data_IF_723304590357
#
_entry.id   IF_723304590357
#
_cell.length_a   1.000
_cell.length_b   1.000
_cell.length_c   1.000
_cell.angle_alpha   90.00
_cell.angle_beta   90.00
_cell.angle_gamma   90.00
#
_symmetry.space_group_name_H-M   'P 1'
#
loop_
_entity.id
_entity.type
_entity.pdbx_description
1 polymer ?
#
# COMPACT_ATOMS: atom_id res chain seq x y z
N UNK A 1 -53.33 -19.09 36.71
CA UNK A 1 -52.46 -17.93 36.61
C UNK A 1 -51.33 -18.23 36.17
N UNK A 2 -51.56 -17.60 34.70
CA UNK A 2 -50.63 -18.53 33.53
C UNK A 2 -49.55 -16.77 33.52
N UNK A 3 -48.47 -17.61 34.01
CA UNK A 3 -47.40 -17.27 33.99
C UNK A 3 -46.66 -16.55 32.34
N UNK A 4 -46.69 -15.80 32.28
CA UNK A 4 -46.31 -14.44 31.07
C UNK A 4 -44.84 -14.25 31.06
N UNK A 5 -44.38 -15.34 30.38
CA UNK A 5 -43.25 -14.97 30.16
C UNK A 5 -42.94 -13.64 29.17
N UNK A 6 -42.13 -12.54 30.32
CA UNK A 6 -41.34 -10.85 29.63
C UNK A 6 -40.23 -11.38 29.49
N UNK A 7 -40.31 -11.97 27.88
CA UNK A 7 -38.81 -11.64 26.84
C UNK A 7 -38.46 -10.37 27.46
N UNK A 8 -37.43 -10.00 27.61
CA UNK A 8 -35.93 -8.92 27.56
C UNK A 8 -35.97 -8.71 26.20
N UNK A 9 -36.69 -7.67 25.46
CA UNK A 9 -36.12 -7.45 24.23
C UNK A 9 -34.96 -6.81 23.96
N UNK A 10 -33.76 -7.55 24.01
CA UNK A 10 -32.04 -6.07 23.99
C UNK A 10 -32.73 -5.40 23.38
N UNK A 11 -31.99 -3.68 23.38
CA UNK A 11 -31.88 -3.29 22.59
C UNK A 11 -31.60 -2.86 21.29
N UNK A 12 -32.15 -2.88 19.73
CA UNK A 12 -30.92 -3.18 19.01
C UNK A 12 -29.59 -2.35 18.64
N UNK A 13 -28.55 -3.23 18.32
CA UNK A 13 -27.12 -2.89 18.61
C UNK A 13 -27.43 -1.51 17.36
N UNK A 14 -27.33 -0.46 18.19
CA UNK A 14 -26.73 0.68 17.34
C UNK A 14 -26.00 0.45 16.07
N UNK A 15 -26.00 1.15 14.96
CA UNK A 15 -25.50 1.01 14.07
C UNK A 15 -24.22 1.58 14.09
N UNK A 16 -23.18 1.22 13.68
CA UNK A 16 -22.08 1.99 13.64
C UNK A 16 -22.23 3.53 12.84
N UNK A 17 -21.07 4.46 13.39
CA UNK A 17 -21.21 5.79 12.80
C UNK A 17 -20.82 5.36 11.32
N UNK A 18 -21.49 6.43 10.47
CA UNK A 18 -21.13 6.45 8.82
C UNK A 18 -19.96 6.53 8.54
N UNK A 19 -18.91 5.57 8.46
CA UNK A 19 -17.56 5.78 7.68
C UNK A 19 -17.75 6.38 6.48
N UNK A 20 -17.70 7.59 5.97
CA UNK A 20 -17.44 8.36 4.70
C UNK A 20 -17.40 7.23 3.78
N UNK A 21 -18.08 6.78 2.73
CA UNK A 21 -17.99 6.49 1.36
C UNK A 21 -16.28 6.38 1.19
N UNK A 22 -15.70 5.25 0.85
CA UNK A 22 -14.22 5.47 0.26
C UNK A 22 -14.02 6.67 -0.83
N UNK A 23 -13.00 6.78 -0.65
CA UNK A 23 -13.21 8.00 -1.73
C UNK A 23 -12.79 8.06 -3.17
N UNK A 24 -12.28 6.52 -3.24
CA UNK A 24 -12.49 5.99 -4.71
C UNK A 24 -13.74 5.37 -5.29
N UNK A 25 -14.60 4.54 -4.23
CA UNK A 25 -16.10 4.64 -4.67
C UNK A 25 -16.48 5.82 -5.39
N UNK A 26 -17.00 6.90 -4.48
CA UNK A 26 -17.26 7.95 -4.75
C UNK A 26 -16.91 8.58 -6.87
N UNK A 27 -15.59 8.62 -6.25
CA UNK A 27 -15.21 8.41 -7.67
C UNK A 27 -15.24 7.84 -8.81
N UNK A 28 -15.55 6.46 -8.76
CA UNK A 28 -15.78 5.55 -9.36
C UNK A 28 -17.13 5.08 -9.98
N UNK A 29 -18.32 6.23 -9.23
CA UNK A 29 -19.23 5.94 -9.72
C UNK A 29 -20.27 6.60 -10.99
N UNK A 30 -18.77 7.45 -11.90
CA UNK A 30 -19.37 7.40 -13.06
C UNK A 30 -19.64 9.11 -13.01
N UNK A 31 -20.75 9.55 -14.13
CA UNK A 31 -20.77 11.25 -14.10
C UNK A 31 -21.57 11.62 -13.03
N UNK A 32 -20.97 12.96 -12.57
CA UNK A 32 -21.44 13.80 -11.34
C UNK A 32 -21.43 15.19 -11.71
N UNK A 33 -21.92 16.02 -11.05
CA UNK A 33 -22.31 17.52 -10.96
C UNK A 33 -20.76 17.90 -11.52
N UNK A 34 -20.59 18.82 -12.39
CA UNK A 34 -19.23 19.57 -12.41
C UNK A 34 -18.22 20.08 -11.24
N UNK A 35 -19.61 20.43 -10.15
CA UNK A 35 -19.41 21.18 -9.06
C UNK A 35 -18.68 19.73 -8.12
N UNK A 36 -19.33 18.85 -7.90
CA UNK A 36 -18.58 17.56 -7.28
C UNK A 36 -17.49 17.01 -7.79
N UNK A 37 -17.15 16.85 -9.08
CA UNK A 37 -16.00 16.87 -9.92
C UNK A 37 -14.81 18.08 -9.39
N UNK A 38 -14.82 19.26 -9.55
CA UNK A 38 -14.22 20.10 -9.05
C UNK A 38 -13.49 19.94 -7.62
N UNK A 39 -14.65 19.71 -6.38
CA UNK A 39 -14.10 19.01 -5.45
C UNK A 39 -13.03 18.15 -5.07
N UNK A 40 -14.17 16.86 -5.78
CA UNK A 40 -13.06 15.81 -6.21
C UNK A 40 -11.71 15.74 -6.50
N UNK A 41 -11.43 17.11 -7.87
CA UNK A 41 -10.03 17.53 -8.14
C UNK A 41 -9.12 17.83 -7.31
N UNK A 42 -9.91 18.49 -6.50
CA UNK A 42 -9.01 19.16 -5.51
C UNK A 42 -8.09 18.41 -4.33
N UNK A 43 -9.30 17.28 -3.88
CA UNK A 43 -8.65 16.36 -3.16
C UNK A 43 -7.77 15.49 -3.75
N UNK A 44 -7.82 15.18 -4.89
CA UNK A 44 -6.93 14.39 -5.63
C UNK A 44 -5.47 15.29 -5.99
N UNK A 45 -5.55 16.66 -5.82
CA UNK A 45 -4.57 17.51 -6.23
C UNK A 45 -3.91 17.06 -4.74
N UNK A 46 -4.46 17.28 -3.76
CA UNK A 46 -4.24 17.29 -2.62
C UNK A 46 -2.99 16.12 -1.95
N UNK A 47 -3.76 15.39 -2.82
CA UNK A 47 -2.69 13.86 -2.43
C UNK A 47 -1.70 13.55 -3.44
N UNK A 48 -1.36 14.28 -4.22
CA UNK A 48 -0.50 14.35 -5.34
C UNK A 48 0.74 15.08 -4.57
N UNK A 49 -0.08 16.39 -4.20
CA UNK A 49 0.96 17.25 -3.02
C UNK A 49 1.59 17.10 -2.40
N UNK A 50 0.55 15.89 -1.44
CA UNK A 50 1.14 14.86 0.05
C UNK A 50 2.35 14.17 -0.50
N UNK A 51 2.30 13.09 -1.75
CA UNK A 51 2.72 12.56 -1.81
C UNK A 51 4.76 13.54 -2.26
N UNK A 52 4.18 14.22 -3.35
CA UNK A 52 5.96 15.36 -3.91
C UNK A 52 6.44 16.10 -2.92
N UNK A 53 5.63 16.55 -1.86
CA UNK A 53 6.29 17.05 -0.62
C UNK A 53 7.40 15.99 0.41
N UNK A 54 6.70 15.01 1.03
CA UNK A 54 6.86 13.84 1.73
C UNK A 54 8.16 12.89 0.91
N UNK A 55 8.01 12.84 -0.45
CA UNK A 55 8.87 11.91 -0.96
C UNK A 55 10.26 12.67 -1.87
N UNK A 56 9.89 13.87 -1.86
CA UNK A 56 10.52 14.93 -2.40
C UNK A 56 12.42 14.68 -2.55
N UNK A 57 12.67 14.23 -0.90
CA UNK A 57 13.62 13.98 -0.36
C UNK A 57 14.32 12.20 0.30
N UNK A 58 13.69 11.63 -0.60
CA UNK A 58 13.99 10.38 -0.04
C UNK A 58 14.55 9.31 -0.85
N UNK A 59 15.57 10.11 -1.87
CA UNK A 59 16.48 9.86 -3.19
C UNK A 59 16.40 8.64 -3.55
N UNK A 60 16.95 7.80 -4.53
CA UNK A 60 16.80 6.65 -5.11
C UNK A 60 16.10 5.58 -4.05
N UNK A 61 15.11 5.08 -4.80
CA UNK A 61 14.01 4.49 -4.29
C UNK A 61 13.73 3.11 -5.02
N UNK A 62 13.40 1.90 -4.33
CA UNK A 62 12.93 0.32 -4.89
C UNK A 62 11.64 0.25 -4.17
N UNK A 63 10.93 0.17 -4.66
CA UNK A 63 9.95 -0.21 -4.03
C UNK A 63 9.47 -2.09 -4.08
N UNK A 64 9.11 -2.66 -2.65
CA UNK A 64 8.61 -3.57 -2.36
C UNK A 64 7.59 -3.82 -2.43
N UNK A 65 6.94 -4.70 -3.12
CA UNK A 65 5.50 -5.24 -2.88
C UNK A 65 5.35 -7.30 -2.70
N UNK A 66 4.25 -7.39 -1.67
CA UNK A 66 3.84 -8.61 -1.48
C UNK A 66 2.81 -8.87 -0.46
N UNK A 67 2.32 -9.83 0.18
CA UNK A 67 1.66 -10.04 0.72
C UNK A 67 1.22 -9.41 2.58
N UNK A 68 -0.08 -9.09 2.53
CA UNK A 68 -0.16 -8.33 4.18
C UNK A 68 -0.75 -9.60 5.00
N UNK A 69 -0.34 -10.90 4.62
CA UNK A 69 -0.83 -11.53 5.15
C UNK A 69 -0.11 -12.72 5.64
N UNK A 70 1.79 -12.83 5.47
CA UNK A 70 2.66 -13.17 5.59
C UNK A 70 3.04 -13.05 6.75
N UNK A 71 2.65 -14.07 7.45
CA UNK A 71 3.00 -14.17 9.01
C UNK A 71 4.87 -14.04 9.27
N UNK A 72 5.63 -13.85 10.57
CA UNK A 72 7.07 -13.53 10.29
C UNK A 72 7.65 -14.62 10.63
N UNK A 73 7.19 -16.03 10.94
CA UNK A 73 7.88 -17.10 10.91
C UNK A 73 7.39 -18.00 9.46
N UNK A 74 7.77 -17.07 9.04
CA UNK A 74 7.45 -17.79 7.00
C UNK A 74 8.64 -17.57 6.45
N UNK A 75 9.01 -18.51 5.83
CA UNK A 75 10.48 -17.99 5.07
C UNK A 75 10.12 -16.97 4.38
N UNK A 76 9.50 -16.72 3.79
CA UNK A 76 9.91 -15.61 2.42
C UNK A 76 9.52 -14.34 2.88
N UNK A 77 8.81 -13.65 4.50
CA UNK A 77 9.22 -12.71 5.57
C UNK A 77 10.31 -12.72 5.88
N UNK A 78 11.57 -13.67 6.35
CA UNK A 78 13.10 -13.53 6.56
C UNK A 78 14.16 -13.14 5.50
N UNK A 79 13.49 -14.06 3.86
CA UNK A 79 14.28 -13.85 2.73
C UNK A 79 13.88 -12.06 2.69
N UNK A 80 12.74 -11.45 2.61
CA UNK A 80 12.14 -9.88 2.38
C UNK A 80 12.96 -9.25 3.38
N UNK A 81 13.04 -9.57 4.46
CA UNK A 81 14.23 -8.61 5.57
C UNK A 81 15.54 -8.63 5.02
N UNK A 82 15.82 -9.55 4.57
CA UNK A 82 17.28 -10.08 4.15
C UNK A 82 17.80 -9.32 2.92
N UNK A 83 16.43 -9.13 2.25
CA UNK A 83 16.54 -8.35 0.98
C UNK A 83 16.29 -6.91 1.37
N UNK A 84 15.03 -6.76 1.93
CA UNK A 84 15.19 -5.07 2.14
C UNK A 84 16.35 -4.35 2.90
N UNK A 85 17.23 -4.94 3.92
CA UNK A 85 18.34 -4.62 4.51
C UNK A 85 19.29 -4.70 2.77
N UNK A 86 19.76 -5.51 2.13
CA UNK A 86 20.20 -5.32 0.67
C UNK A 86 20.00 -4.48 0.12
N UNK A 87 18.93 -3.66 -0.04
CA UNK A 87 18.74 -2.48 -0.74
C UNK A 87 18.96 -1.31 0.18
N UNK A 88 19.29 -1.62 1.55
CA UNK A 88 19.22 -0.22 1.91
C UNK A 88 21.10 -0.13 2.34
N UNK A 89 22.02 -1.00 2.30
CA UNK A 89 22.98 -1.31 1.97
C UNK A 89 23.88 -0.85 0.39
N UNK A 90 22.85 -0.47 -0.56
CA UNK A 90 23.11 -0.65 -1.44
C UNK A 90 22.82 1.11 -1.72
N UNK A 91 22.34 1.96 -0.56
CA UNK A 91 22.67 3.11 -0.80
C UNK A 91 20.63 3.53 -0.83
N UNK A 92 20.03 2.41 -1.37
CA UNK A 92 18.48 2.95 -1.94
C UNK A 92 17.67 3.31 -0.61
N UNK A 93 16.82 3.79 -1.02
CA UNK A 93 15.26 4.27 0.46
C UNK A 93 14.75 2.84 -0.11
N UNK A 94 14.07 2.02 1.16
CA UNK A 94 13.12 0.95 0.75
C UNK A 94 11.76 1.52 1.24
N UNK A 95 11.13 1.18 -0.03
CA UNK A 95 9.59 2.02 0.06
C UNK A 95 8.34 1.11 -0.11
N UNK A 96 7.42 0.74 0.79
CA UNK A 96 6.36 -0.14 0.25
C UNK A 96 4.85 0.39 0.59
N UNK A 97 3.98 -0.63 0.64
CA UNK A 97 2.72 -0.10 1.04
C UNK A 97 2.34 0.07 2.83
N UNK A 98 3.26 0.11 3.20
CA UNK A 98 3.40 0.61 4.95
C UNK A 98 2.30 -0.43 5.85
N UNK A 99 2.00 -1.46 4.90
CA UNK A 99 1.42 -1.95 6.21
C UNK A 99 1.91 -3.57 6.57
N UNK A 100 1.58 -4.41 7.08
CA UNK A 100 1.96 -5.58 8.00
C UNK A 100 2.64 -6.46 6.63
N UNK A 101 3.11 -7.74 6.98
CA UNK A 101 3.43 -9.08 6.48
C UNK A 101 4.90 -8.48 5.59
N UNK A 102 4.72 -8.97 4.49
CA UNK A 102 5.81 -8.53 3.27
C UNK A 102 6.19 -6.85 3.21
N UNK A 103 5.53 -6.22 3.44
CA UNK A 103 5.85 -4.84 3.68
C UNK A 103 6.85 -4.25 4.88
N UNK A 104 6.29 -5.34 6.36
CA UNK A 104 6.64 -5.15 7.51
C UNK A 104 8.16 -5.45 7.22
N UNK A 105 8.39 -6.50 6.44
CA UNK A 105 9.65 -7.12 6.38
C UNK A 105 10.43 -6.44 5.74
N UNK A 106 9.97 -6.10 4.98
CA UNK A 106 11.02 -5.16 3.41
C UNK A 106 11.61 -3.96 4.57
N UNK A 107 10.60 -3.29 4.76
CA UNK A 107 10.79 -2.11 5.71
C UNK A 107 11.83 -1.85 7.05
N UNK A 108 11.48 -3.45 8.22
CA UNK A 108 12.30 -3.55 8.76
C UNK A 108 13.54 -4.22 8.80
N UNK A 109 13.98 -4.77 7.75
CA UNK A 109 15.53 -5.11 7.22
C UNK A 109 15.75 -4.00 6.41
N UNK A 110 15.77 -2.90 6.12
CA UNK A 110 16.00 -1.59 5.47
C UNK A 110 16.70 -0.62 6.77
N UNK A 111 15.56 -0.38 7.67
CA UNK A 111 16.09 -0.15 9.06
C UNK A 111 16.73 -0.52 9.77
N UNK A 112 17.06 -2.24 10.27
CA UNK A 112 17.79 -2.88 10.79
C UNK A 112 19.27 -2.35 10.54
N UNK A 113 19.34 -2.49 9.01
CA UNK A 113 20.64 -1.97 7.95
C UNK A 113 21.21 -0.43 8.23
N UNK A 114 19.97 0.05 9.08
CA UNK A 114 20.43 1.88 8.83
C UNK A 114 19.99 2.57 7.44
N UNK A 115 19.27 1.86 6.81
CA UNK A 115 19.01 2.47 5.55
C UNK A 115 17.99 3.63 6.06
N UNK A 116 16.69 4.15 4.98
CA UNK A 116 16.13 4.82 5.12
C UNK A 116 14.23 3.41 4.62
N UNK A 117 13.86 3.55 5.29
CA UNK A 117 12.40 3.25 5.03
C UNK A 117 11.07 4.11 5.19
N UNK A 118 10.06 3.93 4.13
CA UNK A 118 9.40 4.79 3.50
C UNK A 118 7.84 4.06 3.12
N UNK A 119 6.84 4.29 4.04
CA UNK A 119 5.63 3.46 3.39
C UNK A 119 4.63 4.35 2.86
N UNK A 120 4.28 4.42 1.78
CA UNK A 120 2.79 4.75 0.78
C UNK A 120 1.51 3.96 1.48
N UNK A 121 0.76 4.59 2.78
CA UNK A 121 -0.62 3.73 2.86
C UNK A 121 -1.60 4.26 2.20
N UNK A 122 -2.64 3.66 2.33
CA UNK A 122 -3.94 3.87 1.98
C UNK A 122 -5.14 4.07 2.28
N UNK A 123 -6.12 4.65 2.04
CA UNK A 123 -7.03 4.46 3.63
C UNK A 123 -7.95 3.95 3.06
N UNK A 124 -8.43 2.83 4.06
CA UNK A 124 -9.14 1.36 3.83
C UNK A 124 -9.89 1.78 4.83
N UNK A 125 -11.79 1.16 4.07
CA UNK A 125 -12.70 0.90 5.68
C UNK A 125 -12.44 0.01 6.74
N UNK A 126 -11.57 -0.40 6.32
CA UNK A 126 -10.79 -1.36 7.68
C UNK A 126 -9.37 -0.97 7.60
N UNK A 127 -9.17 0.00 8.82
CA UNK A 127 -7.42 0.52 8.59
C UNK A 127 -6.54 -1.01 8.83
N UNK A 128 -5.34 -1.07 7.91
CA UNK A 128 -4.69 -1.95 8.61
C UNK A 128 -3.48 -1.03 9.44
N UNK A 129 -2.72 -1.76 10.26
CA UNK A 129 -1.63 -0.76 10.87
C UNK A 129 -0.65 -0.56 10.27
N UNK A 130 -0.40 0.70 10.27
CA UNK A 130 1.12 1.21 9.77
C UNK A 130 2.30 0.35 10.35
N UNK A 131 3.20 -0.29 9.92
CA UNK A 131 3.71 -1.29 10.28
C UNK A 131 4.98 -0.23 11.10
N UNK A 132 5.40 -0.70 11.99
CA UNK A 132 6.36 0.21 13.04
C UNK A 132 8.03 0.59 12.36
N UNK A 133 8.09 0.23 11.02
CA UNK A 133 9.51 0.53 10.73
C UNK A 133 9.84 1.71 9.61
N UNK A 134 8.71 2.14 9.58
CA UNK A 134 8.78 3.37 9.01
C UNK A 134 9.50 4.68 9.32
N UNK A 135 10.32 5.75 8.74
CA UNK A 135 10.75 6.58 9.17
C UNK A 135 9.93 7.89 8.42
N UNK A 136 9.27 7.67 7.54
CA UNK A 136 8.09 8.20 7.30
C UNK A 136 7.25 7.83 6.22
N UNK A 137 6.27 7.89 6.03
CA UNK A 137 4.91 7.78 6.01
C UNK A 137 3.99 8.88 4.87
N UNK A 138 3.51 8.44 3.58
CA UNK A 138 2.29 9.22 3.48
C UNK A 138 1.54 8.45 3.45
N UNK A 139 0.18 9.08 3.64
CA UNK A 139 -1.16 8.40 3.58
C UNK A 139 -2.21 8.95 2.38
N UNK A 140 -2.58 8.08 1.55
CA UNK A 140 -3.34 8.84 0.64
C UNK A 140 -5.07 8.43 0.40
N UNK A 141 -5.65 8.78 -0.21
CA UNK A 141 -6.65 8.13 -0.24
C UNK A 141 -7.23 7.47 -1.35
N UNK A 142 -6.65 8.24 -2.46
CA UNK A 142 -6.80 7.90 -4.04
C UNK A 142 -5.87 6.54 -4.21
N UNK A 143 -6.16 5.17 -4.89
CA UNK A 143 -5.53 4.71 -4.99
C UNK A 143 -4.99 4.42 -6.62
N UNK A 144 -5.43 5.47 -7.21
CA UNK A 144 -4.85 5.89 -8.57
C UNK A 144 -3.33 6.87 -8.41
N UNK A 145 -3.45 7.80 -7.28
CA UNK A 145 -2.33 8.37 -7.15
C UNK A 145 -1.32 7.78 -5.99
N UNK A 146 -1.64 6.53 -5.29
CA UNK A 146 -0.89 5.58 -4.64
C UNK A 146 0.00 5.46 -5.61
N UNK A 147 -0.40 4.40 -6.82
CA UNK A 147 0.40 3.45 -7.79
C UNK A 147 1.30 4.28 -8.08
N UNK A 148 0.74 5.98 -8.74
CA UNK A 148 1.45 6.68 -9.47
C UNK A 148 2.94 7.09 -8.86
N UNK A 149 3.28 7.42 -7.59
CA UNK A 149 3.75 7.46 -6.61
C UNK A 149 4.90 6.47 -6.42
N UNK A 150 4.54 5.57 -6.12
CA UNK A 150 5.25 4.13 -5.99
C UNK A 150 6.10 4.20 -7.26
N UNK A 151 5.50 4.32 -8.39
CA UNK A 151 6.20 4.35 -10.04
C UNK A 151 7.23 5.46 -9.97
N UNK A 152 6.88 6.74 -9.78
CA UNK A 152 7.69 7.80 -10.00
C UNK A 152 8.51 7.46 -9.20
N UNK A 153 8.43 7.75 -7.81
CA UNK A 153 10.17 7.64 -7.07
C UNK A 153 11.08 6.21 -7.00
N UNK A 154 10.70 5.55 -7.41
CA UNK A 154 11.05 4.21 -8.02
C UNK A 154 11.84 3.98 -8.46
N UNK A 155 13.14 2.70 -8.80
CA UNK A 155 14.18 2.76 -10.10
C UNK A 155 14.10 1.32 -9.99
N UNK A 156 13.39 0.64 -9.36
CA UNK A 156 12.88 -0.83 -9.65
C UNK A 156 11.81 -1.38 -8.26
N UNK A 157 11.61 -2.48 -8.82
CA UNK A 157 10.21 -3.22 -8.48
C UNK A 157 10.80 -4.50 -7.80
N UNK A 158 10.66 -4.96 -7.00
CA UNK A 158 11.02 -5.96 -5.89
C UNK A 158 9.30 -6.93 -5.46
N UNK A 159 9.14 -7.82 -6.23
CA UNK A 159 7.42 -8.25 -6.16
C UNK A 159 8.30 -9.83 -5.64
N UNK A 160 7.53 -9.69 -4.12
CA UNK A 160 7.47 -10.87 -3.25
C UNK A 160 6.25 -11.79 -3.57
N UNK A 161 6.09 -13.28 -2.68
CA UNK A 161 4.68 -13.45 -2.93
C UNK A 161 3.42 -12.59 -2.59
N UNK A 162 2.58 -12.84 -2.89
CA UNK A 162 1.60 -11.65 -2.94
C UNK A 162 0.20 -12.68 -3.55
N UNK A 163 -0.84 -11.93 -3.47
CA UNK A 163 -2.21 -11.67 -3.34
C UNK A 163 -2.71 -10.88 -4.67
N UNK A 164 -3.84 -10.47 -5.00
CA UNK A 164 -4.24 -9.46 -6.22
C UNK A 164 -3.38 -8.07 -5.80
N UNK A 165 -3.33 -7.58 -4.62
CA UNK A 165 -3.03 -6.26 -4.64
C UNK A 165 -1.44 -6.34 -5.13
N UNK A 166 -0.25 -7.25 -4.85
CA UNK A 166 0.67 -7.44 -5.73
C UNK A 166 0.72 -7.88 -6.95
N UNK A 167 -0.05 -8.46 -7.45
CA UNK A 167 -0.36 -8.50 -8.90
C UNK A 167 -0.56 -7.32 -9.67
N UNK A 168 -1.46 -7.06 -9.47
CA UNK A 168 -1.90 -5.45 -9.73
C UNK A 168 -1.08 -4.52 -9.89
N UNK A 169 -0.19 -4.06 -8.86
CA UNK A 169 0.96 -3.59 -9.05
C UNK A 169 2.32 -4.24 -9.96
N UNK A 170 2.45 -5.16 -10.24
CA UNK A 170 3.76 -5.71 -10.93
C UNK A 170 2.96 -5.76 -12.44
N UNK A 171 1.47 -6.26 -12.88
CA UNK A 171 1.12 -6.01 -14.40
C UNK A 171 0.70 -4.30 -14.14
N UNK A 172 0.80 -3.36 -13.38
CA UNK A 172 0.75 -2.32 -14.00
C UNK A 172 2.23 -1.37 -14.35
N UNK A 173 3.28 -1.62 -13.63
CA UNK A 173 4.60 -2.19 -13.85
C UNK A 173 5.10 -2.53 -15.77
N UNK A 174 4.58 -3.89 -15.75
CA UNK A 174 4.79 -4.44 -17.13
C UNK A 174 4.58 -3.64 -18.31
N UNK A 175 2.51 -3.22 -17.80
CA UNK A 175 2.34 -2.32 -18.83
C UNK A 175 2.80 -0.69 -19.03
N UNK A 176 3.38 -0.74 -18.28
CA UNK A 176 4.19 0.91 -18.93
C UNK A 176 5.85 0.72 -19.19
N UNK A 177 6.06 -0.61 -19.22
CA UNK A 177 7.48 -1.32 -19.85
C UNK A 177 7.17 -1.51 -20.91
N UNK A 178 5.87 -2.46 -21.41
CA UNK A 178 5.86 -2.61 -22.51
C UNK A 178 5.19 -1.14 -23.29
N UNK A 179 4.57 -0.69 -22.85
CA UNK A 179 3.60 0.70 -23.78
C UNK A 179 5.29 1.87 -23.79
N UNK A 180 6.15 1.56 -23.64
CA UNK A 180 7.49 2.99 -22.92
C UNK A 180 7.33 3.99 -22.22
N UNK A 181 6.45 4.09 -21.24
CA UNK A 181 6.21 5.11 -20.40
C UNK A 181 7.04 5.44 -19.19
N UNK A 182 7.50 3.99 -19.22
CA UNK A 182 9.13 4.00 -18.46
C UNK A 182 9.91 2.98 -19.56
N UNK A 183 11.47 3.58 -19.02
CA UNK A 183 12.33 3.08 -19.50
C UNK A 183 13.74 2.64 -18.25
N UNK A 184 14.43 1.45 -18.34
CA UNK A 184 15.24 0.83 -17.84
C UNK A 184 14.81 1.00 -16.24
N UNK A 185 13.81 -0.22 -15.86
CA UNK A 185 12.99 -0.28 -14.71
C UNK A 185 13.06 -1.73 -14.49
N UNK A 186 13.99 -1.99 -13.71
CA UNK A 186 14.21 -3.84 -13.35
C UNK A 186 12.21 -3.89 -12.40
N UNK A 187 12.20 -5.31 -12.82
CA UNK A 187 11.17 -6.22 -11.81
C UNK A 187 12.20 -7.13 -11.74
N UNK A 188 11.80 -7.38 -10.00
CA UNK A 188 12.16 -8.87 -9.68
C UNK A 188 11.56 -9.49 -9.14
N UNK A 189 11.45 -10.83 -9.48
CA UNK A 189 10.37 -11.35 -8.78
C UNK A 189 11.31 -12.40 -8.25
N UNK A 190 10.75 -12.45 -6.69
CA UNK A 190 11.08 -13.45 -5.81
C UNK A 190 9.99 -14.63 -5.01
N UNK A 191 10.79 -15.58 -4.71
CA UNK A 191 10.09 -16.86 -4.11
C UNK A 191 9.52 -17.23 -4.91
N UNK A 192 10.36 -18.08 -6.24
CA UNK A 192 9.89 -18.63 -7.47
C UNK A 192 9.06 -19.92 -7.10
N UNK A 193 9.19 -20.28 -5.82
CA UNK A 193 8.65 -21.46 -5.60
C UNK A 193 6.98 -20.94 -5.81
N UNK A 194 6.72 -19.76 -5.00
CA UNK A 194 5.26 -19.12 -5.37
C UNK A 194 4.76 -19.32 -6.47
N UNK A 195 5.70 -18.15 -7.44
CA UNK A 195 5.16 -18.15 -8.53
C UNK A 195 5.48 -19.35 -10.07
N UNK A 196 5.48 -20.46 -9.35
CA UNK A 196 5.91 -21.59 -10.61
C UNK A 196 4.39 -22.38 -11.00
N UNK A 197 3.37 -21.96 -10.33
CA UNK A 197 1.92 -22.74 -10.63
C UNK A 197 1.17 -21.35 -11.01
#
# INVERSE_FOLDING_TARGET
MEDKDRSVTEPPASSPPAGSEPEDEIFLEGPRSRFAEFFTLLRVMRDFLRGFRTLHFVGPCVTVFGSARIKRDDPHYELTRKMGAAIARLGFTVITGGGPGIMEAANRGAREAGGRSVGCTIELPSEQPTNAYLDRCVRLHYFFARKTLLVKYSYAFVVMPGGAGTLDELFEALTLIQTGKIKNFPIVIMGTDYWKE
#
